data_IF_241971846076
#
_entry.id   IF_241971846076
#
_cell.length_a   1.000
_cell.length_b   1.000
_cell.length_c   1.000
_cell.angle_alpha   90.00
_cell.angle_beta   90.00
_cell.angle_gamma   90.00
#
_symmetry.space_group_name_H-M   'P 1'
#
loop_
_entity.id
_entity.type
_entity.pdbx_description
1 polymer ?
#
# COMPACT_ATOMS: atom_id res chain seq x y z
N UNK A 1 4.84 26.34 -6.81
CA UNK A 1 5.40 25.44 -6.74
C UNK A 1 4.20 24.21 -5.97
N UNK A 2 4.20 23.40 -6.73
CA UNK A 2 3.13 22.25 -6.11
C UNK A 2 3.53 21.91 -5.23
N UNK A 3 2.20 21.63 -4.47
CA UNK A 3 2.42 20.80 -3.24
C UNK A 3 2.49 19.19 -3.78
N UNK A 4 3.62 18.71 -3.33
CA UNK A 4 4.06 17.17 -3.59
C UNK A 4 3.15 16.60 -2.58
N UNK A 5 2.44 15.67 -3.94
CA UNK A 5 1.17 14.56 -3.17
C UNK A 5 2.34 14.02 -1.67
N UNK A 6 1.48 14.16 -0.57
CA UNK A 6 1.83 13.27 0.52
C UNK A 6 1.59 11.84 0.71
N UNK A 7 2.00 10.76 0.34
CA UNK A 7 1.39 9.17 0.28
C UNK A 7 1.49 8.93 2.07
N UNK A 8 0.88 8.37 2.42
CA UNK A 8 0.53 7.65 3.79
C UNK A 8 1.18 6.32 3.85
N UNK A 9 2.60 6.47 3.83
CA UNK A 9 3.52 5.10 4.33
C UNK A 9 3.63 4.63 5.48
N UNK A 10 2.74 4.34 6.10
CA UNK A 10 2.32 4.06 7.51
C UNK A 10 2.67 2.01 7.47
N UNK A 11 2.87 1.34 6.77
CA UNK A 11 2.76 0.12 6.76
C UNK A 11 3.93 -0.51 6.90
N UNK A 12 4.87 -0.01 5.94
CA UNK A 12 5.91 -0.65 5.63
C UNK A 12 5.98 -1.88 4.49
N UNK A 13 4.74 -2.21 4.36
CA UNK A 13 4.37 -3.66 3.36
C UNK A 13 4.16 -2.89 2.01
N UNK A 14 4.71 -2.94 0.99
CA UNK A 14 3.84 -2.35 -0.25
C UNK A 14 2.94 -2.83 -0.97
N UNK A 15 2.34 -3.64 -0.95
CA UNK A 15 0.53 -4.13 -0.82
C UNK A 15 -0.16 -2.94 -0.35
N UNK A 16 -0.12 -2.77 1.42
CA UNK A 16 -0.84 -2.25 2.36
C UNK A 16 -0.35 -0.42 1.98
N UNK A 17 0.89 -0.51 1.42
CA UNK A 17 0.96 0.79 1.70
C UNK A 17 0.39 1.78 -0.11
N UNK A 18 -0.06 0.90 -1.16
CA UNK A 18 -0.25 1.06 -2.41
C UNK A 18 -2.14 0.86 -2.03
N UNK A 19 -2.41 0.12 -1.29
CA UNK A 19 -4.18 0.52 -0.63
C UNK A 19 -4.34 1.78 0.10
N UNK A 20 -3.03 1.59 0.71
CA UNK A 20 -3.81 3.37 1.49
C UNK A 20 -3.14 4.38 0.55
N UNK A 21 -2.92 4.59 -0.59
CA UNK A 21 -3.05 6.04 -1.77
C UNK A 21 -4.18 6.27 -1.72
N UNK A 22 -5.64 5.40 -0.97
CA UNK A 22 -6.68 5.90 -0.87
C UNK A 22 -7.33 6.42 0.19
N UNK A 23 -7.29 7.58 0.68
CA UNK A 23 -7.87 8.48 2.12
C UNK A 23 -9.19 8.82 2.08
N UNK A 24 -9.74 9.27 2.82
CA UNK A 24 -10.80 10.26 3.35
C UNK A 24 -10.76 10.88 3.85
N UNK A 25 -11.10 12.50 3.26
CA UNK A 25 -11.05 14.50 3.62
C UNK A 25 -12.41 14.74 4.06
N UNK A 26 -12.96 14.96 4.65
CA UNK A 26 -14.17 15.31 4.80
C UNK A 26 -15.64 14.56 4.19
N UNK A 27 -15.35 12.98 4.82
CA UNK A 27 -15.99 12.55 4.46
C UNK A 27 -16.26 11.89 2.83
N UNK A 28 -15.50 12.41 1.75
CA UNK A 28 -15.33 11.93 0.50
C UNK A 28 -14.01 10.82 0.74
N UNK A 29 -14.05 10.07 0.28
CA UNK A 29 -13.07 8.93 -0.35
C UNK A 29 -12.18 9.99 -1.76
N UNK A 30 -11.07 9.89 -1.29
CA UNK A 30 -9.94 10.55 -2.03
C UNK A 30 -8.99 9.56 -2.58
N UNK A 31 -8.96 9.53 -4.31
CA UNK A 31 -7.56 9.28 -4.59
C UNK A 31 -6.98 9.55 -5.38
N UNK A 32 -5.66 9.05 -4.63
CA UNK A 32 -4.23 9.77 -4.75
C UNK A 32 -3.46 9.49 -6.34
N UNK A 33 -3.47 8.11 -6.58
CA UNK A 33 -3.55 7.83 -7.71
C UNK A 33 -4.34 7.50 -9.02
N UNK A 34 -4.59 9.42 -9.93
CA UNK A 34 -5.40 9.77 -10.26
C UNK A 34 -4.95 9.66 -12.12
N UNK A 35 -3.82 10.37 -12.14
CA UNK A 35 -3.23 10.30 -13.54
C UNK A 35 -1.92 9.96 -13.04
N UNK A 36 -1.34 9.26 -14.64
CA UNK A 36 0.37 8.75 -14.49
C UNK A 36 1.14 9.16 -13.86
N UNK A 37 1.01 10.14 -13.91
CA UNK A 37 2.06 11.34 -13.40
C UNK A 37 2.04 10.98 -11.65
N UNK A 38 0.70 10.49 -10.97
CA UNK A 38 0.42 10.24 -9.55
C UNK A 38 1.08 8.92 -9.01
N UNK A 39 1.05 7.94 -10.04
CA UNK A 39 1.36 7.09 -9.93
C UNK A 39 2.95 6.73 -10.65
N UNK A 40 3.67 7.75 -11.12
CA UNK A 40 4.93 7.72 -10.80
C UNK A 40 5.59 8.60 -9.86
N UNK A 41 4.81 9.24 -9.13
CA UNK A 41 5.23 10.03 -8.09
C UNK A 41 5.44 8.88 -6.83
N UNK A 42 4.41 8.24 -6.84
CA UNK A 42 4.26 7.25 -5.40
C UNK A 42 5.10 6.22 -6.04
N UNK A 43 5.39 5.98 -7.40
CA UNK A 43 6.49 4.82 -7.63
C UNK A 43 7.76 5.33 -6.90
N UNK A 44 8.11 6.86 -7.35
CA UNK A 44 9.48 7.00 -7.06
C UNK A 44 9.71 7.56 -5.27
N UNK A 45 8.42 7.69 -4.46
CA UNK A 45 8.82 7.49 -3.33
C UNK A 45 8.59 6.20 -2.59
N UNK A 46 8.18 5.03 -2.94
CA UNK A 46 8.47 3.63 -2.90
C UNK A 46 9.94 2.95 -3.33
N UNK A 47 10.36 3.25 -4.39
CA UNK A 47 11.39 3.11 -5.10
C UNK A 47 12.89 2.75 -3.88
N UNK A 48 12.74 3.53 -2.95
CA UNK A 48 13.85 2.84 -1.83
C UNK A 48 14.00 1.51 -1.50
N UNK A 49 13.23 0.73 -1.60
CA UNK A 49 12.48 -0.72 -0.61
C UNK A 49 13.00 -1.32 -2.31
N UNK A 50 13.12 -0.67 -3.76
CA UNK A 50 13.34 -1.63 -4.46
C UNK A 50 14.59 -1.82 -5.14
N UNK A 51 15.50 -3.15 -5.13
CA UNK A 51 16.87 -3.32 -5.33
C UNK A 51 17.00 -3.39 -6.89
N UNK A 52 15.85 -3.40 -7.70
CA UNK A 52 15.87 -3.37 -8.99
C UNK A 52 16.28 -1.90 -9.98
N UNK A 53 15.27 -0.73 -9.02
CA UNK A 53 15.42 0.66 -9.32
C UNK A 53 16.64 1.16 -9.65
N UNK A 54 16.63 1.02 -11.28
CA UNK A 54 17.55 1.74 -11.62
C UNK A 54 16.91 2.49 -13.21
N UNK A 55 17.98 3.36 -13.90
CA UNK A 55 17.50 4.32 -14.97
C UNK A 55 16.78 3.38 -16.24
N UNK A 56 17.50 1.98 -16.66
CA UNK A 56 16.74 1.15 -17.50
C UNK A 56 14.95 1.21 -16.85
N UNK A 57 15.12 1.25 -15.37
CA UNK A 57 13.62 0.62 -14.93
C UNK A 57 13.19 1.77 -14.50
N UNK A 58 13.44 3.20 -14.89
CA UNK A 58 12.69 4.32 -15.44
C UNK A 58 11.99 4.58 -16.63
N UNK A 59 13.04 4.02 -17.76
CA UNK A 59 12.88 4.51 -19.05
C UNK A 59 11.60 3.37 -19.57
N UNK A 60 11.81 1.72 -19.27
CA UNK A 60 10.48 1.34 -18.99
C UNK A 60 9.58 1.79 -18.56
N UNK A 61 9.30 2.30 -17.23
CA UNK A 61 8.03 2.71 -16.77
C UNK A 61 7.41 3.88 -17.80
N UNK A 62 8.42 4.64 -18.13
CA UNK A 62 8.04 5.63 -19.25
C UNK A 62 7.40 5.22 -20.38
N UNK A 63 8.27 4.18 -20.89
CA UNK A 63 7.85 3.73 -21.95
C UNK A 63 6.06 2.96 -21.86
N UNK A 64 6.28 2.09 -21.07
CA UNK A 64 4.56 1.62 -20.91
C UNK A 64 3.50 2.29 -19.70
N UNK A 65 3.77 3.10 -19.93
CA UNK A 65 2.86 4.30 -18.63
C UNK A 65 1.61 4.10 -18.06
N UNK A 66 1.03 3.76 -19.46
CA UNK A 66 -0.75 3.86 -19.28
C UNK A 66 -0.73 2.45 -18.89
N UNK A 67 0.05 1.28 -19.36
CA UNK A 67 0.31 0.10 -18.84
C UNK A 67 0.21 0.21 -17.32
N UNK A 68 1.60 0.20 -16.50
CA UNK A 68 1.74 0.60 -15.67
C UNK A 68 0.93 0.99 -14.48
N UNK A 69 0.44 2.13 -15.16
CA UNK A 69 -0.86 2.77 -14.49
C UNK A 69 -2.23 2.24 -14.38
N UNK A 70 -2.57 0.93 -15.57
CA UNK A 70 -3.60 0.04 -15.19
C UNK A 70 -3.51 -0.62 -14.76
N UNK A 71 -2.48 -1.73 -14.99
CA UNK A 71 -2.22 -2.76 -13.74
C UNK A 71 -1.95 -2.74 -12.19
N UNK A 72 -1.64 -1.23 -11.99
CA UNK A 72 -1.45 -0.66 -10.16
C UNK A 72 -2.63 -0.32 -9.92
N UNK A 73 -3.02 0.03 -10.83
CA UNK A 73 -4.64 0.48 -10.06
C UNK A 73 -5.83 -0.97 -10.23
N UNK A 74 -5.55 -1.85 -11.28
CA UNK A 74 -6.37 -3.03 -11.11
C UNK A 74 -5.74 -3.79 -9.97
N UNK A 75 -4.68 -4.11 -10.08
CA UNK A 75 -4.68 -4.35 -8.56
C UNK A 75 -4.77 -4.04 -7.20
N UNK A 76 -4.33 -2.68 -6.87
CA UNK A 76 -4.75 -1.94 -5.68
C UNK A 76 -6.15 -2.13 -5.65
N UNK A 77 -7.07 -1.68 -6.21
CA UNK A 77 -8.68 -2.06 -6.12
C UNK A 77 -8.94 -3.60 -5.70
N UNK A 78 -8.24 -4.90 -6.14
CA UNK A 78 -8.16 -5.78 -5.67
C UNK A 78 -8.04 -6.01 -4.23
N UNK A 79 -6.65 -5.62 -3.96
CA UNK A 79 -6.02 -5.83 -2.78
C UNK A 79 -7.36 -4.77 -1.60
N UNK A 80 -7.62 -3.49 -2.16
CA UNK A 80 -8.32 -2.86 -1.28
C UNK A 80 -9.45 -3.60 -0.71
N UNK A 81 -10.40 -4.38 -1.76
CA UNK A 81 -11.64 -5.01 -1.63
C UNK A 81 -11.15 -6.31 -0.29
N UNK A 82 -10.01 -6.79 -0.84
CA UNK A 82 -10.00 -8.17 0.09
C UNK A 82 -9.21 -7.65 1.07
N UNK A 83 -8.21 -7.11 1.84
CA UNK A 83 -7.86 -6.25 2.70
C UNK A 83 -8.85 -5.77 3.66
N UNK A 84 -9.69 -5.32 2.87
CA UNK A 84 -11.02 -4.51 3.78
C UNK A 84 -11.99 -5.42 4.23
N UNK A 85 -12.23 -6.76 3.69
CA UNK A 85 -12.70 -7.83 3.84
C UNK A 85 -11.97 -8.13 5.11
N UNK A 86 -10.59 -8.57 4.95
CA UNK A 86 -10.07 -9.53 6.08
C UNK A 86 -9.98 -8.47 7.35
N UNK A 87 -9.70 -7.31 7.07
CA UNK A 87 -9.95 -6.26 8.52
C UNK A 87 -11.21 -6.53 9.37
N UNK A 88 -12.17 -6.61 8.45
CA UNK A 88 -13.85 -7.17 9.19
C UNK A 88 -13.77 -8.50 9.47
N UNK A 89 -12.81 -9.54 9.50
CA UNK A 89 -12.55 -10.80 10.08
C UNK A 89 -13.30 -11.66 8.64
N UNK A 90 -13.16 -11.36 7.83
CA UNK A 90 -13.72 -12.64 6.64
C UNK A 90 -12.41 -13.49 6.24
N UNK A 91 -12.34 -14.52 6.26
CA UNK A 91 -11.26 -15.51 5.52
C UNK A 91 -10.87 -14.83 4.31
N UNK A 92 -9.45 -15.02 4.18
CA UNK A 92 -8.86 -15.13 2.99
C UNK A 92 -9.34 -16.43 2.03
N UNK A 93 -9.71 -15.93 0.59
CA UNK A 93 -9.73 -17.06 -0.34
C UNK A 93 -8.96 -17.69 -0.81
N UNK A 94 -8.83 -18.68 -1.59
CA UNK A 94 -8.12 -19.31 -2.32
C UNK A 94 -7.76 -18.72 -3.80
N UNK A 95 -8.94 -18.24 -4.26
CA UNK A 95 -9.11 -17.45 -5.18
C UNK A 95 -8.52 -16.08 -5.17
N UNK A 96 -7.88 -15.38 -4.19
CA UNK A 96 -7.39 -14.56 -3.64
C UNK A 96 -5.53 -14.67 -3.63
N UNK A 97 -5.38 -15.78 -3.15
CA UNK A 97 -4.03 -16.51 -3.28
C UNK A 97 -3.88 -16.87 -4.56
N UNK A 98 -4.95 -17.58 -5.72
CA UNK A 98 -4.65 -17.99 -6.59
C UNK A 98 -4.13 -16.73 -7.77
N UNK A 99 -5.27 -15.74 -7.51
CA UNK A 99 -5.12 -14.45 -8.25
C UNK A 99 -3.66 -14.20 -8.56
N UNK A 100 -2.90 -13.94 -6.69
CA UNK A 100 -1.91 -13.27 -6.74
C UNK A 100 -0.32 -13.97 -7.18
N UNK A 101 -0.58 -15.25 -6.95
CA UNK A 101 0.19 -16.54 -7.57
C UNK A 101 0.27 -16.18 -9.23
N UNK A 102 -1.04 -15.98 -9.77
CA UNK A 102 -0.87 -15.67 -11.36
C UNK A 102 0.01 -14.61 -11.59
N UNK A 103 -0.33 -13.52 -11.00
CA UNK A 103 0.52 -12.12 -11.26
C UNK A 103 2.01 -12.69 -10.95
N UNK A 104 2.51 -13.57 -9.86
CA UNK A 104 4.17 -13.71 -10.03
C UNK A 104 4.61 -14.65 -11.17
N UNK A 105 3.48 -15.86 -11.66
CA UNK A 105 3.80 -16.64 -13.26
C UNK A 105 4.04 -15.69 -13.76
N UNK A 106 3.83 -14.39 -14.56
CA UNK A 106 3.79 -13.09 -15.83
C UNK A 106 5.22 -12.14 -15.11
N UNK A 107 5.41 -12.64 -13.69
CA UNK A 107 7.26 -11.80 -13.93
C UNK A 107 7.64 -12.70 -12.52
N UNK A 108 8.03 -13.87 -13.29
CA UNK A 108 9.24 -14.86 -12.33
C UNK A 108 10.44 -13.90 -11.29
N UNK A 109 10.49 -14.93 -10.25
CA UNK A 109 11.62 -13.79 -9.55
C UNK A 109 13.25 -14.79 -10.00
N UNK A 110 14.27 -13.90 -10.08
CA UNK A 110 15.76 -14.44 -10.08
C UNK A 110 15.95 -14.00 -8.08
N UNK A 111 16.69 -14.63 -7.89
CA UNK A 111 17.55 -14.20 -6.80
C UNK A 111 18.90 -13.77 -7.17
N UNK A 112 19.24 -12.56 -5.96
CA UNK A 112 20.82 -11.53 -6.07
C UNK A 112 21.33 -11.72 -4.85
N UNK A 113 22.38 -11.31 -4.40
CA UNK A 113 22.60 -11.19 -3.44
C UNK A 113 23.58 -9.99 -3.32
N UNK A 114 22.48 -8.97 -2.45
CA UNK A 114 23.03 -7.27 -2.46
C UNK A 114 23.30 -7.07 -0.86
N UNK A 115 23.97 -6.39 -0.64
CA UNK A 115 24.67 -6.44 0.63
C UNK A 115 24.70 -7.36 1.65
N UNK A 116 24.64 -8.59 1.46
CA UNK A 116 24.83 -9.94 1.92
C UNK A 116 23.84 -10.55 2.59
N UNK A 117 22.97 -9.66 1.55
CA UNK A 117 21.21 -10.43 1.91
C UNK A 117 20.90 -10.91 0.32
N UNK A 118 19.92 -11.89 0.24
CA UNK A 118 19.24 -12.57 -0.49
C UNK A 118 18.20 -12.15 -0.88
N UNK A 119 18.32 -11.42 -1.86
CA UNK A 119 17.18 -10.45 -2.83
C UNK A 119 16.14 -10.94 -3.86
N UNK A 120 15.06 -10.91 -3.77
CA UNK A 120 14.30 -11.44 -4.90
C UNK A 120 14.05 -10.00 -5.45
N UNK A 121 14.17 -10.28 -7.15
CA UNK A 121 14.08 -9.58 -8.30
C UNK A 121 13.10 -10.28 -9.58
N UNK A 122 12.06 -9.34 -9.60
CA UNK A 122 11.13 -10.29 -11.06
C UNK A 122 12.15 -9.97 -11.84
N UNK A 123 11.53 -10.76 -12.90
CA UNK A 123 11.98 -10.23 -14.36
C UNK A 123 10.49 -11.30 -15.25
N UNK A 124 10.60 -9.64 -16.47
CA UNK A 124 9.46 -9.50 -17.08
C UNK A 124 9.23 -8.20 -17.94
N UNK A 125 8.18 -7.49 -18.14
CA UNK A 125 7.85 -6.24 -18.69
C UNK A 125 7.49 -5.77 -17.10
N UNK A 126 7.79 -4.36 -17.46
CA UNK A 126 7.82 -3.49 -16.18
C UNK A 126 6.98 -2.99 -15.05
N UNK A 127 5.34 -3.46 -15.95
CA UNK A 127 4.06 -3.59 -15.38
C UNK A 127 3.79 -5.19 -14.71
N UNK A 128 4.16 -5.97 -15.18
CA UNK A 128 4.19 -7.05 -15.08
C UNK A 128 5.17 -7.16 -13.65
N UNK A 129 6.64 -6.96 -13.78
CA UNK A 129 7.53 -6.93 -12.37
C UNK A 129 6.81 -5.75 -11.22
N UNK A 130 6.48 -4.62 -11.57
CA UNK A 130 6.18 -3.79 -10.68
C UNK A 130 4.65 -4.98 -9.62
N UNK A 131 3.60 -5.08 -10.53
CA UNK A 131 2.53 -6.09 -10.11
C UNK A 131 2.94 -7.39 -9.55
N UNK A 132 4.04 -7.95 -9.89
CA UNK A 132 4.32 -9.91 -9.30
C UNK A 132 5.14 -8.95 -7.75
N UNK A 133 5.82 -8.06 -7.72
CA UNK A 133 6.41 -7.46 -6.36
C UNK A 133 5.54 -7.00 -5.41
N UNK A 134 4.52 -6.31 -5.68
CA UNK A 134 3.14 -6.29 -4.99
C UNK A 134 2.20 -7.26 -4.56
N UNK A 135 2.62 -8.29 -5.52
CA UNK A 135 1.93 -9.31 -5.14
C UNK A 135 2.48 -10.83 -3.95
N UNK A 136 3.67 -10.54 -4.60
CA UNK A 136 5.02 -11.41 -3.69
C UNK A 136 4.48 -10.55 -2.06
N UNK A 137 4.75 -9.11 -2.04
CA UNK A 137 4.45 -9.07 -0.63
C UNK A 137 3.08 -8.78 -0.10
N UNK A 138 2.12 -9.44 -0.81
CA UNK A 138 0.75 -9.76 -0.18
C UNK A 138 0.67 -10.83 -0.15
N UNK A 139 1.03 -11.46 -0.73
CA UNK A 139 1.46 -13.39 -0.33
C UNK A 139 2.33 -13.56 0.97
N UNK A 140 3.60 -13.05 0.99
CA UNK A 140 4.58 -13.26 2.02
C UNK A 140 3.39 -12.17 3.45
N UNK A 141 2.88 -11.25 3.47
CA UNK A 141 1.74 -11.11 4.38
C UNK A 141 0.89 -12.36 4.82
N UNK A 142 0.70 -13.36 3.96
CA UNK A 142 -0.58 -14.10 3.96
C UNK A 142 0.32 -15.23 4.65
N UNK A 143 1.60 -15.83 3.98
CA UNK A 143 2.20 -17.02 4.24
C UNK A 143 2.93 -16.84 6.24
N UNK A 144 3.23 -15.62 6.12
CA UNK A 144 3.90 -15.34 7.52
C UNK A 144 2.14 -14.89 8.65
N UNK A 145 1.18 -15.05 8.10
CA UNK A 145 0.14 -14.91 9.02
C UNK A 145 0.15 -13.46 9.64
N UNK A 146 0.59 -12.43 8.77
CA UNK A 146 0.17 -11.10 9.10
C UNK A 146 -0.99 -10.70 9.31
N UNK A 147 -2.00 -10.73 8.43
CA UNK A 147 -2.63 -9.99 7.91
C UNK A 147 -4.32 -10.53 8.88
N UNK A 148 -3.98 -11.30 9.77
CA UNK A 148 -5.17 -11.59 11.05
C UNK A 148 -4.40 -10.54 11.79
N UNK A 149 -3.20 -9.78 11.89
CA UNK A 149 -3.43 -8.24 12.89
C UNK A 149 -3.82 -6.87 11.71
N UNK A 150 -4.83 -7.18 10.79
CA UNK A 150 -5.14 -6.11 9.93
C UNK A 150 -6.25 -5.86 10.37
N UNK A 151 -6.30 -3.88 10.43
CA UNK A 151 -7.33 -2.99 11.15
C UNK A 151 -7.48 -2.23 10.60
N UNK A 152 -9.04 -2.04 10.07
CA UNK A 152 -9.03 -0.48 10.26
C UNK A 152 -8.89 0.60 11.21
N UNK A 153 -8.48 1.71 10.89
CA UNK A 153 -8.78 2.47 11.71
C UNK A 153 -9.94 2.90 12.48
N UNK A 154 -9.59 3.09 13.83
CA UNK A 154 -10.95 3.48 14.52
C UNK A 154 -11.17 4.92 14.69
N UNK A 155 -10.64 5.98 13.82
CA UNK A 155 -11.63 6.67 13.53
C UNK A 155 -12.40 6.49 12.45
N UNK A 156 -13.95 7.10 12.24
CA UNK A 156 -14.66 6.55 11.54
C UNK A 156 -14.49 7.29 9.76
N UNK A 157 -13.92 8.83 10.04
CA UNK A 157 -13.50 9.35 9.08
C UNK A 157 -12.28 9.18 8.51
N UNK A 158 -11.95 7.57 8.41
CA UNK A 158 -10.36 7.17 8.31
C UNK A 158 -10.23 5.63 7.40
N UNK A 159 -10.16 5.46 6.42
CA UNK A 159 -10.34 4.29 5.63
C UNK A 159 -9.31 3.67 5.62
N UNK A 160 -8.27 4.22 6.19
CA UNK A 160 -6.64 3.72 6.07
C UNK A 160 -6.56 2.15 7.15
N UNK A 161 -5.73 1.31 6.64
CA UNK A 161 -5.29 0.18 6.92
C UNK A 161 -4.31 -0.23 7.96
N UNK A 162 -4.13 -0.94 8.46
CA UNK A 162 -2.74 -1.30 8.99
C UNK A 162 -2.68 -2.28 10.08
N UNK A 163 -1.64 -2.96 9.95
CA UNK A 163 -1.14 -3.92 10.62
C UNK A 163 -1.15 -3.47 12.51
N UNK A 164 -1.42 -4.22 13.19
CA UNK A 164 -1.31 -4.37 14.82
C UNK A 164 -0.67 -5.39 15.52
N UNK A 165 0.58 -5.93 15.17
CA UNK A 165 1.46 -6.48 16.04
C UNK A 165 0.99 -6.66 17.58
N UNK A 166 0.81 -5.72 17.83
CA UNK A 166 1.03 -5.54 19.63
C UNK A 166 -0.35 -5.33 20.33
N UNK A 167 -1.79 -5.76 19.13
CA UNK A 167 -2.99 -5.32 19.80
C UNK A 167 -3.78 -4.00 20.40
N UNK A 168 -2.84 -3.19 20.87
CA UNK A 168 -2.95 -1.96 21.26
C UNK A 168 -3.07 -1.16 20.67
N UNK A 169 -2.78 -0.88 19.05
CA UNK A 169 -2.92 0.41 18.53
C UNK A 169 -4.29 0.34 18.07
N UNK A 170 -5.24 1.85 18.01
CA UNK A 170 -6.28 2.04 17.61
C UNK A 170 -6.33 2.63 16.03
N UNK A 171 -5.22 3.45 16.26
CA UNK A 171 -4.97 4.66 14.99
C UNK A 171 -3.86 3.97 13.76
N UNK A 172 -4.47 4.07 12.47
CA UNK A 172 -3.69 4.06 10.85
C UNK A 172 -2.36 4.53 11.50
N UNK A 173 -2.22 5.85 12.37
CA UNK A 173 -0.65 6.56 12.37
C UNK A 173 -1.29 7.21 13.96
N UNK A 174 -0.16 7.66 14.57
CA UNK A 174 -0.11 8.92 15.39
C UNK A 174 0.17 9.55 15.06
N UNK A 175 0.53 9.90 13.58
CA UNK A 175 0.78 11.40 12.98
C UNK A 175 -0.46 11.98 11.96
N UNK A 176 -1.16 10.88 11.62
CA UNK A 176 -2.35 11.28 11.28
C UNK A 176 -3.40 11.13 11.85
N UNK A 177 -3.95 9.80 12.06
CA UNK A 177 -5.50 10.27 13.46
C UNK A 177 -5.14 10.08 14.88
N UNK A 178 -3.87 9.92 15.32
CA UNK A 178 -3.64 9.79 16.83
C UNK A 178 -3.80 11.52 16.98
N UNK A 179 -3.04 12.58 16.07
CA UNK A 179 -2.77 13.80 16.75
C UNK A 179 -4.50 14.61 16.47
N UNK A 180 -4.86 14.33 15.38
CA UNK A 180 -6.58 14.47 14.88
C UNK A 180 -7.36 14.35 16.72
N UNK A 181 -7.23 13.30 16.89
CA UNK A 181 -8.08 12.80 18.06
C UNK A 181 -8.10 13.44 19.22
N UNK A 182 -6.11 13.99 19.11
CA UNK A 182 -6.00 14.71 20.53
C UNK A 182 -6.33 16.13 20.37
N UNK A 183 -6.08 16.62 19.07
CA UNK A 183 -6.56 18.12 18.88
C UNK A 183 -8.35 17.90 19.32
N UNK A 184 -9.10 17.30 18.85
CA UNK A 184 -10.26 17.28 18.65
C UNK A 184 -10.88 17.09 20.53
N UNK A 185 -10.30 16.15 21.18
CA UNK A 185 -10.34 16.09 22.98
C UNK A 185 -10.14 17.34 23.60
N UNK A 186 -8.80 17.85 23.18
CA UNK A 186 -8.65 19.13 23.43
C UNK A 186 -9.58 20.34 23.22
N UNK A 187 -9.91 20.44 22.16
CA UNK A 187 -11.28 21.20 21.57
C UNK A 187 -12.26 21.10 22.64
N UNK A 188 -12.92 20.21 22.84
CA UNK A 188 -14.06 19.61 23.47
C UNK A 188 -13.85 20.02 24.95
N UNK A 189 -12.76 19.93 25.71
CA UNK A 189 -12.82 20.78 26.88
C UNK A 189 -12.80 21.62 26.97
N UNK A 190 -11.91 22.84 26.53
CA UNK A 190 -12.14 23.60 26.59
C UNK A 190 -13.29 24.56 25.99
N UNK A 191 -14.08 23.69 24.94
CA UNK A 191 -15.60 24.22 24.91
C UNK A 191 -16.46 24.12 26.49
N UNK A 192 -16.12 22.93 27.17
CA UNK A 192 -16.99 22.43 28.49
C UNK A 192 -16.60 23.62 29.67
N UNK A 193 -15.18 24.45 29.48
CA UNK A 193 -14.98 24.84 30.52
C UNK A 193 -14.87 26.79 30.35
N UNK A 194 -15.70 26.60 29.39
CA UNK A 194 -16.63 28.36 29.14
C UNK A 194 -17.96 28.35 29.44
#
# INVERSE_FOLDING_TARGET
MQERKQFPLISGNLSLDLVNTELVRRGHRYDLLITDEDVLEWLHVIKVNLPFWNEKTLIGIQERMNQVTSSILELRELLRKQFEAIADQHEISDDFITYLEKQIEKAPFTYKVIEQSLVPIPVGEIEDVLVSLIAFDALTLIAENELISLKRCSNPDCVLLFIDKSGKRKWCSMKICGNRKKVAKFQVRKSEEV
#
